data_IF_726971621079
#
_entry.id   IF_726971621079
#
_cell.length_a   1.000
_cell.length_b   1.000
_cell.length_c   1.000
_cell.angle_alpha   90.00
_cell.angle_beta   90.00
_cell.angle_gamma   90.00
#
_symmetry.space_group_name_H-M   'P 1'
#
loop_
_entity.id
_entity.type
_entity.pdbx_description
1 polymer ?
#
# COMPACT_ATOMS: atom_id res chain seq x y z
N UNK A 1 -4.77 -25.82 -11.91
CA UNK A 1 -3.58 -26.32 -10.97
C UNK A 1 -4.96 -27.16 -10.09
N UNK A 2 -4.26 -28.81 -11.16
CA UNK A 2 -4.81 -29.43 -10.52
C UNK A 2 -3.78 -30.86 -9.77
N UNK A 3 -2.85 -30.57 -9.27
CA UNK A 3 -1.78 -31.52 -8.74
C UNK A 3 -1.10 -30.79 -7.02
N UNK A 4 -1.39 -31.27 -6.04
CA UNK A 4 -0.96 -31.01 -4.52
C UNK A 4 0.07 -31.43 -4.35
N UNK A 5 1.36 -30.80 -3.72
CA UNK A 5 2.83 -30.88 -3.53
C UNK A 5 2.71 -31.98 -2.31
N UNK A 6 3.41 -32.98 -2.02
CA UNK A 6 3.06 -33.86 -0.94
C UNK A 6 3.89 -33.12 0.21
N UNK A 7 4.67 -32.32 0.55
CA UNK A 7 5.83 -31.53 0.88
C UNK A 7 5.24 -30.31 1.85
N UNK A 8 4.47 -29.38 0.90
CA UNK A 8 4.15 -28.26 1.35
C UNK A 8 2.69 -28.38 1.01
N UNK A 9 2.30 -28.89 -0.08
CA UNK A 9 0.55 -29.07 0.01
C UNK A 9 0.32 -27.59 -1.21
N UNK A 10 1.45 -27.18 -2.13
CA UNK A 10 1.03 -26.08 -2.95
C UNK A 10 0.29 -27.21 -3.87
N UNK A 11 -0.73 -26.31 -4.89
CA UNK A 11 -1.22 -26.42 -6.00
C UNK A 11 0.07 -26.24 -7.04
N UNK A 12 -0.14 -27.17 -8.05
CA UNK A 12 0.87 -27.19 -9.01
C UNK A 12 0.12 -27.71 -10.50
N UNK A 13 0.61 -27.21 -11.48
CA UNK A 13 0.57 -27.80 -12.50
C UNK A 13 1.18 -29.32 -12.87
N UNK A 14 0.27 -30.38 -13.64
CA UNK A 14 0.51 -31.45 -14.29
C UNK A 14 1.74 -31.64 -14.54
N UNK A 15 3.29 -30.87 -14.64
CA UNK A 15 4.23 -31.26 -15.86
C UNK A 15 5.09 -30.20 -15.12
N UNK A 16 4.72 -29.41 -13.85
CA UNK A 16 5.71 -28.67 -13.24
C UNK A 16 6.75 -29.47 -12.49
N UNK A 17 7.73 -28.99 -12.53
CA UNK A 17 9.25 -29.65 -12.26
C UNK A 17 8.87 -30.46 -10.06
N UNK A 18 9.61 -31.39 -9.73
CA UNK A 18 9.21 -31.62 -8.77
C UNK A 18 9.97 -30.16 -7.52
N UNK A 19 10.74 -29.60 -8.04
CA UNK A 19 11.67 -28.09 -7.28
C UNK A 19 10.55 -26.73 -7.21
N UNK A 20 9.48 -26.90 -8.07
CA UNK A 20 9.21 -25.54 -8.31
C UNK A 20 8.27 -24.73 -7.28
N UNK A 21 8.16 -26.08 -6.40
CA UNK A 21 7.63 -24.70 -5.18
C UNK A 21 8.64 -25.09 -3.56
N UNK A 22 8.53 -26.11 -3.25
CA UNK A 22 9.44 -25.99 -1.94
C UNK A 22 11.43 -26.77 -2.34
N UNK A 23 11.43 -26.95 -3.48
CA UNK A 23 12.30 -27.76 -3.55
C UNK A 23 12.72 -28.86 -3.57
N UNK A 24 11.47 -29.76 -3.76
CA UNK A 24 11.28 -31.21 -3.55
C UNK A 24 11.37 -31.21 -1.84
N UNK A 25 11.06 -30.32 -1.30
CA UNK A 25 10.99 -30.70 0.04
C UNK A 25 12.24 -30.25 0.99
N UNK A 26 12.67 -29.50 0.38
CA UNK A 26 14.12 -29.13 0.90
C UNK A 26 13.73 -27.73 1.51
N UNK A 27 12.99 -26.65 1.17
CA UNK A 27 12.11 -25.49 1.45
C UNK A 27 11.38 -25.89 2.46
N UNK A 28 11.15 -25.73 3.61
CA UNK A 28 9.83 -25.58 4.85
C UNK A 28 9.44 -23.83 4.90
N UNK A 29 8.74 -23.44 4.35
CA UNK A 29 8.07 -22.02 4.07
C UNK A 29 7.48 -22.45 5.57
N UNK A 30 7.50 -21.00 6.65
CA UNK A 30 6.79 -20.81 7.99
C UNK A 30 5.43 -20.78 7.12
N UNK A 31 4.16 -21.34 8.10
CA UNK A 31 2.92 -21.15 7.75
C UNK A 31 2.33 -19.26 7.85
N UNK A 32 1.73 -18.78 7.23
CA UNK A 32 1.41 -17.63 7.00
C UNK A 32 0.72 -17.20 8.08
N UNK A 33 0.91 -15.82 8.73
CA UNK A 33 0.20 -15.41 9.67
C UNK A 33 -0.87 -14.98 9.50
N UNK A 34 -1.95 -15.62 10.39
CA UNK A 34 -3.75 -14.81 10.23
C UNK A 34 -3.49 -12.83 9.76
N UNK A 35 -3.82 -12.83 9.26
CA UNK A 35 -4.14 -11.02 8.82
C UNK A 35 -5.36 -10.63 10.37
N UNK A 36 -4.63 -9.57 10.60
CA UNK A 36 -5.58 -8.96 11.77
C UNK A 36 -6.44 -8.63 11.21
N UNK A 37 -7.88 -8.08 11.80
CA UNK A 37 -8.72 -7.63 11.58
C UNK A 37 -8.60 -6.03 11.66
N UNK A 38 -9.66 -5.07 10.61
CA UNK A 38 -10.44 -5.52 9.74
C UNK A 38 -9.94 -6.52 8.45
N UNK A 39 -8.68 -6.67 8.18
CA UNK A 39 -8.36 -7.26 6.94
C UNK A 39 -8.68 -8.65 6.67
N UNK A 40 -8.93 -9.30 7.91
CA UNK A 40 -9.38 -10.88 7.57
C UNK A 40 -10.68 -11.03 7.19
N UNK A 41 -11.56 -9.95 7.59
CA UNK A 41 -12.66 -9.95 6.78
C UNK A 41 -12.72 -9.78 5.76
N UNK A 42 -12.18 -8.80 5.12
CA UNK A 42 -11.91 -8.22 3.37
C UNK A 42 -11.40 -9.17 2.93
N UNK A 43 -10.80 -10.51 3.31
CA UNK A 43 -9.60 -11.70 2.58
C UNK A 43 -10.70 -12.65 3.10
N UNK A 44 -11.44 -13.23 3.45
CA UNK A 44 -12.72 -14.22 4.22
C UNK A 44 -13.12 -14.76 2.33
N UNK A 45 -13.47 -14.21 1.46
CA UNK A 45 -14.32 -14.09 0.13
C UNK A 45 -15.68 -14.47 0.65
N UNK A 46 -16.35 -14.48 1.89
CA UNK A 46 -17.68 -15.11 2.37
C UNK A 46 -18.71 -13.91 2.10
N UNK A 47 -18.05 -12.36 2.49
CA UNK A 47 -19.70 -11.34 2.15
C UNK A 47 -19.50 -10.83 0.88
N UNK A 48 -20.19 -10.03 0.72
CA UNK A 48 -20.56 -9.19 -0.50
C UNK A 48 -18.99 -8.21 -0.51
N UNK A 49 -19.03 -7.77 0.91
CA UNK A 49 -17.90 -6.63 0.88
C UNK A 49 -16.78 -6.93 0.46
N UNK A 50 -16.30 -8.46 1.25
CA UNK A 50 -14.95 -9.22 0.65
C UNK A 50 -14.94 -9.41 -1.12
N UNK A 51 -16.02 -9.83 -0.89
CA UNK A 51 -16.04 -10.35 -2.54
C UNK A 51 -15.59 -9.22 -3.68
N UNK A 52 -15.80 -7.90 -2.71
CA UNK A 52 -15.67 -6.44 -3.86
C UNK A 52 -14.59 -6.24 -3.57
N UNK A 53 -13.76 -6.27 -2.57
CA UNK A 53 -12.29 -6.33 -2.00
C UNK A 53 -11.26 -6.88 -2.54
N UNK A 54 -11.32 -8.30 -2.62
CA UNK A 54 -10.63 -9.49 -3.46
C UNK A 54 -10.79 -9.09 -5.39
N UNK A 55 -11.90 -8.47 -5.46
CA UNK A 55 -12.62 -8.27 -7.00
C UNK A 55 -11.40 -7.16 -7.29
N UNK A 56 -11.19 -6.18 -7.00
CA UNK A 56 -10.49 -4.46 -6.65
C UNK A 56 -9.57 -4.40 -5.77
N UNK A 57 -8.83 -5.43 -5.89
CA UNK A 57 -7.82 -5.26 -4.50
C UNK A 57 -6.51 -4.90 -5.09
N UNK A 58 -6.26 -5.40 -6.52
CA UNK A 58 -4.90 -4.47 -7.37
C UNK A 58 -5.34 -3.02 -7.55
N UNK A 59 -7.05 -2.37 -8.00
CA UNK A 59 -6.85 -1.18 -7.52
C UNK A 59 -6.78 -0.22 -6.77
N UNK A 60 -7.21 -1.00 -5.00
CA UNK A 60 -6.73 -0.60 -4.13
C UNK A 60 -5.29 -0.12 -3.60
N UNK A 61 -4.93 -1.41 -3.83
CA UNK A 61 -2.86 -1.72 -4.09
C UNK A 61 -2.38 -0.48 -4.63
N UNK A 62 -2.57 -0.31 -6.02
CA UNK A 62 -2.43 0.72 -6.93
C UNK A 62 -2.54 2.61 -6.97
N UNK A 63 -3.06 2.48 -5.54
CA UNK A 63 -4.38 3.82 -5.42
C UNK A 63 -3.18 4.23 -4.13
N UNK A 64 -2.62 3.31 -3.51
CA UNK A 64 -1.50 3.65 -2.42
C UNK A 64 -0.26 3.52 -2.92
N UNK A 65 0.27 3.40 -4.22
CA UNK A 65 1.88 3.29 -5.07
C UNK A 65 1.95 4.53 -5.42
N UNK A 66 0.71 5.50 -5.52
CA UNK A 66 1.54 7.14 -5.82
C UNK A 66 2.03 7.48 -4.90
N UNK A 67 3.79 7.89 -5.57
CA UNK A 67 4.73 8.59 -5.01
C UNK A 67 4.94 9.92 -5.28
N UNK A 68 4.09 10.62 -4.36
CA UNK A 68 4.05 12.42 -4.95
C UNK A 68 5.92 12.94 -4.65
N UNK A 69 6.11 13.86 -5.32
CA UNK A 69 7.41 14.46 -5.01
C UNK A 69 7.31 15.77 -4.53
N UNK A 70 7.78 16.60 -3.02
CA UNK A 70 7.45 17.41 -2.60
C UNK A 70 8.60 18.22 -3.10
N UNK A 71 8.23 19.66 -3.16
CA UNK A 71 9.62 20.38 -3.68
C UNK A 71 9.25 21.63 -2.49
N UNK A 72 9.90 22.33 -1.97
CA UNK A 72 10.50 23.42 -1.15
C UNK A 72 10.37 24.63 -2.03
N UNK A 73 11.01 25.03 -3.18
CA UNK A 73 11.22 26.16 -3.78
C UNK A 73 11.01 25.44 -5.40
N UNK A 74 10.39 26.28 -5.94
CA UNK A 74 10.31 26.02 -7.79
C UNK A 74 10.72 27.43 -7.69
N UNK A 75 12.15 27.24 -9.04
CA UNK A 75 12.71 28.38 -9.48
C UNK A 75 12.22 28.09 -10.88
N UNK A 76 11.38 29.24 -11.46
CA UNK A 76 11.23 29.50 -13.12
C UNK A 76 11.87 30.47 -13.34
N UNK A 77 12.42 29.62 -14.55
CA UNK A 77 13.10 30.81 -15.28
C UNK A 77 12.43 30.99 -16.81
N UNK A 78 11.97 31.84 -16.67
CA UNK A 78 11.31 32.57 -18.00
C UNK A 78 11.56 32.69 -19.45
N UNK A 79 11.28 31.41 -19.88
CA UNK A 79 11.92 31.10 -21.59
C UNK A 79 12.20 29.49 -21.36
N UNK A 80 11.88 28.86 -20.55
CA UNK A 80 12.22 27.63 -19.77
C UNK A 80 11.39 26.79 -19.30
N UNK A 81 11.02 25.65 -19.46
CA UNK A 81 10.36 24.18 -18.59
C UNK A 81 11.49 24.24 -17.49
N UNK A 82 11.14 24.41 -16.33
CA UNK A 82 11.56 23.85 -14.74
C UNK A 82 11.41 22.57 -15.07
N UNK A 83 12.63 21.86 -15.13
CA UNK A 83 12.71 20.39 -15.35
C UNK A 83 13.44 20.12 -13.77
N UNK A 84 13.13 19.60 -12.86
CA UNK A 84 13.78 18.63 -12.02
C UNK A 84 14.20 17.53 -11.97
N UNK A 85 15.48 17.11 -12.34
CA UNK A 85 16.25 15.98 -12.78
C UNK A 85 16.61 15.18 -11.15
N UNK A 86 15.95 14.06 -11.21
CA UNK A 86 16.09 12.84 -10.22
C UNK A 86 17.21 12.06 -11.02
N UNK A 87 19.06 12.16 -10.40
CA UNK A 87 19.51 10.86 -10.52
C UNK A 87 19.27 9.55 -9.24
N UNK A 88 19.28 8.42 -9.50
CA UNK A 88 19.10 7.48 -8.83
C UNK A 88 17.64 6.74 -8.65
N UNK A 89 17.50 5.60 -7.86
CA UNK A 89 16.36 4.99 -7.89
C UNK A 89 15.28 5.86 -6.60
N UNK A 90 14.26 6.09 -6.70
CA UNK A 90 13.08 6.06 -5.95
C UNK A 90 12.89 5.65 -5.12
N UNK A 91 12.50 5.55 -3.87
CA UNK A 91 12.56 4.75 -2.60
C UNK A 91 11.29 5.12 -2.17
N UNK A 92 10.07 4.71 -2.06
CA UNK A 92 8.37 5.59 -0.83
C UNK A 92 8.84 5.36 0.44
N UNK A 93 9.33 6.29 0.79
CA UNK A 93 8.58 6.09 2.59
C UNK A 93 7.63 6.13 2.87
N UNK A 94 6.85 5.48 3.12
CA UNK A 94 5.60 5.41 3.66
C UNK A 94 5.67 6.04 4.86
N UNK A 95 4.70 7.27 5.18
CA UNK A 95 4.53 8.01 5.96
C UNK A 95 3.53 7.81 7.42
N UNK A 96 3.30 8.59 8.28
CA UNK A 96 1.77 7.79 9.10
C UNK A 96 0.89 8.57 8.36
N UNK A 97 -0.16 7.59 8.43
CA UNK A 97 -1.49 7.72 7.54
C UNK A 97 -2.80 8.91 8.51
N UNK A 98 -2.15 9.17 9.33
CA UNK A 98 -2.48 10.74 10.06
C UNK A 98 -1.59 11.38 10.40
N UNK A 99 -1.96 12.77 9.83
CA UNK A 99 -0.91 14.44 10.29
C UNK A 99 -0.62 14.28 11.34
N UNK A 100 0.47 14.53 11.81
CA UNK A 100 1.19 15.24 13.32
C UNK A 100 0.18 16.42 13.64
N UNK A 101 0.13 16.16 14.75
CA UNK A 101 -0.66 17.53 15.34
C UNK A 101 -0.08 18.70 14.61
N UNK A 102 -0.91 20.29 14.28
CA UNK A 102 -0.29 20.79 13.33
C UNK A 102 0.28 20.98 12.41
N UNK A 103 0.27 19.96 11.78
CA UNK A 103 0.57 19.51 10.28
C UNK A 103 -0.58 19.37 9.25
N UNK A 104 -0.41 20.26 8.19
CA UNK A 104 -1.25 19.75 6.73
C UNK A 104 -0.82 18.26 6.93
N UNK A 105 -1.80 17.76 6.18
CA UNK A 105 -2.20 16.47 5.54
C UNK A 105 -1.14 16.37 4.73
N UNK A 106 -0.67 15.27 4.49
CA UNK A 106 0.71 15.40 2.91
C UNK A 106 0.33 13.79 2.45
N UNK A 107 0.46 13.59 1.28
CA UNK A 107 0.52 12.38 0.54
C UNK A 107 -0.70 11.67 0.15
N UNK A 108 -0.44 9.94 0.68
CA UNK A 108 -1.51 9.48 1.43
C UNK A 108 -2.88 9.76 2.22
N UNK A 109 -2.54 11.14 3.10
CA UNK A 109 -3.11 11.33 4.35
C UNK A 109 -4.26 12.35 3.34
N UNK A 110 -4.33 12.98 2.37
CA UNK A 110 -4.70 13.37 1.54
C UNK A 110 -6.43 12.92 1.11
N UNK A 111 -6.51 11.29 0.94
CA UNK A 111 -7.09 10.47 0.45
C UNK A 111 -8.25 9.97 2.22
N UNK A 112 -7.99 10.37 3.13
CA UNK A 112 -8.98 9.92 4.12
C UNK A 112 -9.01 10.86 5.32
N UNK A 113 -8.53 12.38 5.33
CA UNK A 113 -8.60 13.60 5.57
C UNK A 113 -9.63 14.67 4.62
N UNK A 114 -10.95 14.35 5.19
CA UNK A 114 -12.52 15.15 4.76
C UNK A 114 -11.78 16.69 4.88
N UNK A 115 -12.21 17.44 4.29
CA UNK A 115 -12.83 19.06 4.09
C UNK A 115 -12.69 19.48 5.74
N UNK A 116 -13.75 18.91 5.94
CA UNK A 116 -14.23 19.03 7.46
C UNK A 116 -13.21 18.62 9.06
N UNK A 117 -12.27 17.86 8.53
CA UNK A 117 -11.24 17.46 9.91
C UNK A 117 -9.98 17.81 9.43
N UNK A 118 -10.11 18.50 8.16
CA UNK A 118 -8.79 19.53 8.04
C UNK A 118 -9.21 20.89 8.68
N UNK A 119 -10.70 21.13 8.78
CA UNK A 119 -10.87 22.45 9.68
C UNK A 119 -10.71 22.15 10.83
N UNK A 120 -10.79 21.13 11.76
CA UNK A 120 -10.93 21.10 13.22
C UNK A 120 -9.41 20.93 13.10
N UNK A 121 -8.36 20.31 13.07
CA UNK A 121 -7.37 20.26 13.28
C UNK A 121 -6.59 21.90 13.00
N UNK A 122 -6.90 23.01 11.96
CA UNK A 122 -6.36 24.33 12.48
C UNK A 122 -7.18 25.22 13.45
N UNK A 123 -8.51 24.87 13.79
CA UNK A 123 -9.02 25.22 14.59
C UNK A 123 -8.79 24.90 16.24
N UNK A 124 -7.81 24.11 16.63
CA UNK A 124 -7.45 23.50 17.97
C UNK A 124 -6.26 24.38 18.26
N UNK A 125 -5.60 25.09 17.21
CA UNK A 125 -4.37 26.29 17.10
C UNK A 125 -5.09 27.32 17.34
N UNK A 126 -6.04 27.70 18.33
CA UNK A 126 -6.63 28.99 17.89
C UNK A 126 -7.56 29.36 19.44
N UNK A 127 -6.85 27.93 20.20
CA UNK A 127 -7.28 28.18 21.95
C UNK A 127 -6.00 27.50 22.67
N UNK A 128 -5.04 28.62 22.37
CA UNK A 128 -3.96 28.75 23.38
C UNK A 128 -3.09 30.21 23.01
N UNK A 129 -4.14 31.19 23.48
CA UNK A 129 -3.31 32.60 23.90
C UNK A 129 -4.50 33.39 24.91
#
# INVERSE_FOLDING_TARGET
MNQICTYCFALKYKFEPPGMCCCNGKVRLTALETPPEPLLSYMSGTTSESNHFLKNIRRYNSCFQMTSFGASSIIGRSGFETTFKVQCQIYQKAGSLIPLPSENAKFLQTYFISDEERKLTNDVTTYQE
#
